data_IF_923528084417
#
_entry.id   IF_923528084417
#
_cell.length_a   1.000
_cell.length_b   1.000
_cell.length_c   1.000
_cell.angle_alpha   90.00
_cell.angle_beta   90.00
_cell.angle_gamma   90.00
#
_symmetry.space_group_name_H-M   'P 1'
#
loop_
_entity.id
_entity.type
_entity.pdbx_description
1 polymer ?
#
# COMPACT_ATOMS: atom_id res chain seq x y z
N UNK A 1 3.74 -12.32 -15.94
CA UNK A 1 4.11 -10.87 -15.59
C UNK A 1 4.62 -10.73 -14.76
N UNK A 2 6.04 -9.74 -14.97
CA UNK A 2 7.07 -9.42 -13.58
C UNK A 2 5.92 -8.69 -12.43
N UNK A 3 5.98 -9.93 -11.18
CA UNK A 3 5.76 -9.09 -9.98
C UNK A 3 6.13 -7.92 -9.48
N UNK A 4 5.87 -6.30 -10.03
CA UNK A 4 6.33 -5.31 -9.97
C UNK A 4 6.14 -4.78 -8.43
N UNK A 5 6.06 -4.90 -7.18
CA UNK A 5 6.42 -4.46 -5.91
C UNK A 5 6.63 -3.28 -6.12
N UNK A 6 6.25 -2.41 -5.91
CA UNK A 6 6.33 -0.71 -5.41
C UNK A 6 6.79 -0.54 -3.95
N UNK A 7 7.79 -0.26 -3.36
CA UNK A 7 8.21 0.31 -2.53
C UNK A 7 8.30 1.46 -1.79
N UNK A 8 7.45 1.56 -1.35
CA UNK A 8 7.56 3.42 -0.47
C UNK A 8 8.58 3.27 0.61
N UNK A 9 8.98 3.90 0.23
CA UNK A 9 10.42 3.99 1.53
C UNK A 9 9.58 5.54 2.90
N UNK A 10 8.31 6.27 2.22
CA UNK A 10 8.55 7.08 3.15
C UNK A 10 6.32 7.46 3.06
N UNK A 11 6.21 7.62 3.94
CA UNK A 11 4.61 8.21 4.21
C UNK A 11 4.20 8.98 3.07
N UNK A 12 4.79 9.43 2.30
CA UNK A 12 4.32 11.00 1.25
C UNK A 12 4.36 9.73 0.11
N UNK A 13 5.61 8.99 0.27
CA UNK A 13 6.00 7.90 -1.32
C UNK A 13 4.57 7.15 -1.45
N UNK A 14 3.80 6.40 -0.50
CA UNK A 14 2.80 5.45 -0.29
C UNK A 14 1.37 6.60 -0.41
N UNK A 15 1.35 7.54 0.32
CA UNK A 15 0.64 8.37 -0.19
C UNK A 15 0.18 8.57 -1.86
N UNK A 16 1.34 9.19 -2.56
CA UNK A 16 1.23 9.21 -3.44
C UNK A 16 1.17 7.97 -4.67
N UNK A 17 1.90 7.06 -4.59
CA UNK A 17 0.83 5.72 -5.02
C UNK A 17 -0.71 5.20 -4.71
N UNK A 18 -1.51 5.69 -3.63
CA UNK A 18 -2.48 5.37 -3.46
C UNK A 18 -3.46 6.37 -4.24
N UNK A 19 -2.98 7.90 -4.20
CA UNK A 19 -3.50 9.26 -5.33
C UNK A 19 -3.67 8.77 -6.63
N UNK A 20 -2.28 7.85 -6.58
CA UNK A 20 -2.59 7.89 -8.26
C UNK A 20 -2.98 6.39 -8.95
N UNK A 21 -3.74 6.06 -7.86
CA UNK A 21 -4.13 4.13 -8.13
C UNK A 21 -3.39 3.10 -8.46
N UNK A 22 -1.93 3.19 -7.83
CA UNK A 22 -1.44 1.86 -8.48
C UNK A 22 -1.29 0.81 -7.11
N UNK A 23 -1.80 1.27 -6.16
CA UNK A 23 -2.68 -0.03 -4.82
C UNK A 23 -3.33 -0.71 -5.82
N UNK A 24 -4.27 -0.31 -6.95
CA UNK A 24 -5.09 -1.32 -7.42
C UNK A 24 -3.98 -2.19 -8.34
N UNK A 25 -2.86 -2.26 -8.92
CA UNK A 25 -2.36 -2.69 -9.80
C UNK A 25 -1.27 -3.39 -9.51
N UNK A 26 -0.60 -2.64 -8.50
CA UNK A 26 0.82 -3.49 -8.35
C UNK A 26 0.82 -3.58 -6.39
N UNK A 27 1.34 -4.57 -6.17
CA UNK A 27 1.27 -5.03 -4.74
C UNK A 27 2.59 -3.72 -4.16
N UNK A 28 1.70 -2.95 -3.05
CA UNK A 28 2.97 -1.86 -2.00
C UNK A 28 3.50 -2.74 -1.06
N UNK A 29 4.95 -2.37 -1.04
CA UNK A 29 5.84 -2.88 -0.01
C UNK A 29 6.40 -1.19 1.00
N UNK A 30 6.08 -1.09 2.54
CA UNK A 30 6.29 -0.15 3.17
C UNK A 30 7.68 0.03 3.79
N UNK A 31 8.23 0.24 3.53
CA UNK A 31 9.99 -0.06 4.67
C UNK A 31 10.01 0.70 5.92
N UNK A 32 8.70 1.45 6.16
CA UNK A 32 8.52 1.63 7.28
C UNK A 32 7.01 1.23 8.13
N UNK A 33 7.12 0.90 9.83
CA UNK A 33 6.04 0.52 10.34
C UNK A 33 4.70 0.63 10.06
N UNK A 34 3.68 -0.13 10.23
CA UNK A 34 2.49 -0.07 9.95
C UNK A 34 1.77 1.05 10.97
N UNK A 35 1.14 1.82 9.55
CA UNK A 35 0.57 3.56 10.05
C UNK A 35 -1.19 3.50 10.02
N UNK A 36 -1.60 3.23 11.01
CA UNK A 36 -2.99 2.80 10.78
C UNK A 36 -4.19 4.19 10.33
N UNK A 37 -3.28 5.44 10.76
CA UNK A 37 -3.63 6.91 10.20
C UNK A 37 -3.75 6.76 8.77
N UNK A 38 -2.82 6.15 8.25
CA UNK A 38 -2.94 6.56 6.36
C UNK A 38 -3.23 5.63 5.62
N UNK A 39 -4.14 4.06 6.34
CA UNK A 39 -5.13 3.14 5.80
C UNK A 39 -5.98 3.77 6.49
N UNK A 40 -6.12 4.63 7.52
CA UNK A 40 -8.20 5.67 7.66
C UNK A 40 -8.64 6.37 6.63
N UNK A 41 -7.73 7.11 6.42
CA UNK A 41 -7.54 8.22 5.40
C UNK A 41 -7.83 8.03 4.28
N UNK A 42 -7.86 6.33 3.47
CA UNK A 42 -7.58 6.41 2.44
C UNK A 42 -8.67 4.74 2.89
N UNK A 43 -10.10 5.17 2.75
CA UNK A 43 -10.90 3.68 2.65
C UNK A 43 -10.84 3.07 1.67
N UNK A 44 -10.04 2.22 1.30
CA UNK A 44 -9.59 1.14 -0.11
C UNK A 44 -11.24 0.63 0.01
N UNK A 45 -12.05 1.17 -0.49
CA UNK A 45 -13.18 -0.12 -1.05
C UNK A 45 -13.24 -1.02 -2.10
N UNK A 46 -11.49 -1.01 -2.46
CA UNK A 46 -11.53 -2.22 -4.29
C UNK A 46 -9.82 -2.95 -3.53
N UNK A 47 -9.42 -3.43 -4.97
CA UNK A 47 -8.05 -4.58 -4.44
C UNK A 47 -7.53 -3.85 -4.07
N UNK A 48 -6.34 -3.90 -3.54
CA UNK A 48 -5.34 -3.40 -2.32
C UNK A 48 -4.81 -4.77 -2.37
N UNK A 49 -2.94 -4.46 -1.60
CA UNK A 49 -2.35 -5.13 -1.35
C UNK A 49 -1.07 -4.15 -1.15
N UNK A 50 -1.21 -4.08 0.32
CA UNK A 50 -0.24 -3.11 0.90
C UNK A 50 0.44 -3.86 2.13
N UNK A 51 2.02 -4.20 2.30
CA UNK A 51 2.43 -4.85 3.06
C UNK A 51 3.76 -4.06 4.10
N UNK A 52 3.63 -3.65 5.26
CA UNK A 52 4.53 -3.27 6.05
C UNK A 52 5.98 -3.68 6.86
N UNK A 53 7.01 -3.36 7.03
CA UNK A 53 8.36 -4.00 7.25
C UNK A 53 7.99 -4.29 8.40
N UNK A 54 6.88 -3.93 9.21
CA UNK A 54 6.55 -4.80 10.79
C UNK A 54 6.19 -6.15 9.86
N UNK A 55 5.74 -6.59 9.45
CA UNK A 55 4.84 -8.12 8.91
C UNK A 55 3.48 -7.83 8.90
N UNK A 56 2.71 -6.42 9.21
CA UNK A 56 1.40 -5.89 8.96
C UNK A 56 1.51 -6.15 7.71
N UNK A 57 0.37 -6.81 6.89
CA UNK A 57 -0.20 -7.05 5.73
C UNK A 57 -1.55 -6.39 5.43
N UNK A 58 -1.62 -5.33 4.80
CA UNK A 58 -3.22 -5.00 4.48
C UNK A 58 -3.80 -4.90 2.75
N UNK A 59 -4.56 -6.84 3.16
CA UNK A 59 -5.11 -6.75 1.90
C UNK A 59 -6.82 -7.01 1.36
N UNK A 60 -6.92 -6.36 0.67
CA UNK A 60 -8.65 -7.10 0.41
C UNK A 60 -8.57 -7.45 -1.21
N UNK A 61 -9.24 -8.63 -1.36
CA UNK A 61 -9.88 -9.05 -2.62
C UNK A 61 -10.77 -9.26 -2.82
N UNK A 62 -11.55 -8.17 -4.03
CA UNK A 62 -12.43 -8.41 -3.81
C UNK A 62 -13.11 -8.54 -5.38
#
# INVERSE_FOLDING_TARGET
MEDKTLIADTHSILDAFIENGLHKKYPIYCQFPHCQSILDKHQYDEEFDIEFNDGYRHQNEK
#
